data_IF_112999881336
#
_entry.id   IF_112999881336
#
_cell.length_a   1.000
_cell.length_b   1.000
_cell.length_c   1.000
_cell.angle_alpha   90.00
_cell.angle_beta   90.00
_cell.angle_gamma   90.00
#
_symmetry.space_group_name_H-M   'P 1'
#
loop_
_entity.id
_entity.type
_entity.pdbx_description
1 polymer ?
#
# COMPACT_ATOMS: atom_id res chain seq x y z
N UNK A 1 -11.75 13.03 24.75
CA UNK A 1 -11.12 12.60 23.14
C UNK A 1 -9.67 13.10 23.12
N UNK A 2 -8.81 13.38 24.15
CA UNK A 2 -8.10 13.81 23.90
C UNK A 2 -6.54 13.08 24.24
N UNK A 3 -7.05 12.15 25.16
CA UNK A 3 -6.03 10.95 25.43
C UNK A 3 -5.06 10.13 24.48
N UNK A 4 -6.03 9.36 23.43
CA UNK A 4 -5.72 8.86 22.46
C UNK A 4 -5.04 9.51 21.46
N UNK A 5 -4.62 11.08 21.47
CA UNK A 5 -4.03 12.03 19.86
C UNK A 5 -2.41 11.66 20.55
N UNK A 6 -1.92 11.56 21.65
CA UNK A 6 -0.60 11.97 22.04
C UNK A 6 -0.12 10.48 21.99
N UNK A 7 -0.67 8.99 22.17
CA UNK A 7 -0.06 7.93 22.32
C UNK A 7 0.07 7.98 20.84
N UNK A 8 -0.80 8.03 19.88
CA UNK A 8 -0.63 7.40 18.53
C UNK A 8 0.43 8.78 17.99
N UNK A 9 0.06 9.46 17.98
CA UNK A 9 1.95 10.16 17.40
C UNK A 9 3.32 9.91 17.91
N UNK A 10 3.00 9.56 19.15
CA UNK A 10 4.11 8.71 19.34
C UNK A 10 4.47 7.70 18.94
N UNK A 11 3.78 6.66 18.61
CA UNK A 11 3.80 5.27 17.86
C UNK A 11 4.48 5.95 16.14
N UNK A 12 3.53 7.37 15.33
CA UNK A 12 4.39 7.39 14.06
C UNK A 12 5.24 7.91 14.59
N UNK A 13 5.44 9.10 15.84
CA UNK A 13 7.18 9.25 15.44
C UNK A 13 8.41 8.13 15.96
N UNK A 14 8.00 7.41 16.53
CA UNK A 14 8.92 6.20 16.61
C UNK A 14 9.47 5.38 15.38
N UNK A 15 7.77 5.11 14.39
CA UNK A 15 8.19 4.21 13.40
C UNK A 15 9.09 4.99 12.45
N UNK A 16 8.97 6.46 11.74
CA UNK A 16 9.65 7.28 11.61
C UNK A 16 11.11 7.71 11.68
N UNK A 17 11.51 7.64 13.41
CA UNK A 17 12.43 7.80 13.20
C UNK A 17 13.60 6.54 13.17
N UNK A 18 12.83 5.64 13.60
CA UNK A 18 13.80 4.06 13.12
C UNK A 18 14.08 3.69 11.64
N UNK A 19 13.57 4.23 10.76
CA UNK A 19 13.82 3.84 9.13
C UNK A 19 14.01 4.45 8.40
N UNK A 20 15.20 5.56 8.70
CA UNK A 20 15.90 6.74 7.94
C UNK A 20 16.65 6.20 6.62
N UNK A 21 16.66 4.37 6.56
CA UNK A 21 17.51 4.13 5.39
C UNK A 21 17.18 3.18 4.84
N UNK A 22 16.21 2.28 4.04
CA UNK A 22 15.99 1.18 3.97
C UNK A 22 14.95 1.12 2.65
N UNK A 23 13.42 1.67 2.79
CA UNK A 23 12.75 1.65 1.90
C UNK A 23 12.38 1.73 0.51
N UNK A 24 13.45 1.50 -0.49
CA UNK A 24 13.89 1.26 -1.70
C UNK A 24 15.12 0.15 -1.80
N UNK A 25 14.29 -0.94 -1.92
CA UNK A 25 15.01 -2.52 -2.38
C UNK A 25 13.51 -2.88 -3.23
N UNK A 26 13.92 -3.02 -4.31
CA UNK A 26 13.65 -3.33 -5.47
C UNK A 26 13.58 -4.83 -5.01
N UNK A 27 12.78 -5.92 -5.46
CA UNK A 27 13.01 -7.40 -5.54
C UNK A 27 13.84 -7.55 -7.32
N UNK A 28 14.64 -7.49 -7.47
CA UNK A 28 15.13 -7.30 -8.99
C UNK A 28 16.68 -7.54 -8.45
N UNK A 29 16.85 -8.47 -8.42
CA UNK A 29 18.23 -9.16 -8.88
C UNK A 29 19.19 -10.61 -8.20
N UNK A 30 18.49 -11.49 -8.16
CA UNK A 30 19.13 -13.34 -7.91
C UNK A 30 19.41 -13.97 -9.21
N UNK A 31 20.65 -13.36 -10.40
CA UNK A 31 21.34 -13.78 -10.74
C UNK A 31 21.69 -14.95 -10.33
N UNK A 32 21.41 -16.27 -10.39
CA UNK A 32 22.01 -17.24 -10.44
C UNK A 32 22.81 -18.10 -11.76
N UNK A 33 23.78 -18.18 -11.89
CA UNK A 33 24.24 -18.38 -12.94
C UNK A 33 24.51 -20.25 -12.61
N UNK A 34 23.97 -21.07 -13.87
CA UNK A 34 24.11 -22.49 -13.75
C UNK A 34 24.03 -23.04 -15.07
N UNK A 35 24.52 -23.46 -15.88
CA UNK A 35 24.04 -24.26 -17.23
C UNK A 35 23.35 -25.46 -17.00
N UNK A 36 22.73 -26.02 -17.73
CA UNK A 36 22.29 -27.58 -18.39
C UNK A 36 21.52 -27.24 -19.26
N UNK A 37 21.74 -28.05 -20.33
CA UNK A 37 20.68 -28.18 -21.65
C UNK A 37 19.99 -29.60 -21.60
N UNK A 38 18.41 -28.94 -21.79
CA UNK A 38 17.68 -30.04 -22.80
C UNK A 38 16.54 -29.35 -22.69
N UNK A 39 16.24 -29.97 -24.05
CA UNK A 39 14.64 -29.50 -24.80
C UNK A 39 13.40 -30.48 -24.30
N UNK A 40 12.51 -29.56 -24.19
CA UNK A 40 11.12 -30.38 -24.31
C UNK A 40 9.89 -29.39 -24.66
N UNK A 41 8.87 -29.55 -25.13
CA UNK A 41 8.34 -28.94 -25.99
C UNK A 41 6.53 -28.09 -25.46
N UNK A 42 6.59 -27.34 -25.81
CA UNK A 42 4.63 -26.63 -26.44
C UNK A 42 4.21 -26.14 -24.74
N UNK A 43 3.61 -24.88 -25.71
CA UNK A 43 2.33 -24.01 -25.62
C UNK A 43 1.61 -23.94 -23.97
N UNK A 44 1.51 -22.08 -24.00
CA UNK A 44 0.28 -21.80 -23.57
C UNK A 44 0.52 -20.05 -23.99
N UNK A 45 -0.61 -19.70 -24.84
CA UNK A 45 -1.01 -18.78 -25.33
C UNK A 45 -1.81 -17.62 -24.86
N UNK A 46 -1.59 -16.01 -25.24
CA UNK A 46 -2.66 -15.32 -25.30
C UNK A 46 -2.28 -14.32 -24.25
N UNK A 47 -2.36 -12.60 -24.72
CA UNK A 47 -2.82 -12.02 -25.34
C UNK A 47 -1.99 -10.66 -25.30
N UNK A 48 -1.68 -10.46 -26.52
CA UNK A 48 -2.29 -8.83 -27.03
C UNK A 48 -1.71 -7.63 -26.40
N UNK A 49 -0.75 -6.86 -26.52
CA UNK A 49 -0.87 -5.20 -26.32
C UNK A 49 -0.86 -4.34 -27.97
N UNK A 50 -1.96 -3.28 -28.30
CA UNK A 50 -1.83 -2.94 -29.72
C UNK A 50 -0.66 -1.51 -29.21
N UNK A 51 0.24 -1.67 -29.88
CA UNK A 51 1.10 -0.35 -30.47
C UNK A 51 0.48 0.12 -31.05
N UNK A 52 0.01 1.67 -31.48
CA UNK A 52 -0.11 2.41 -32.85
C UNK A 52 0.95 3.89 -32.91
N UNK A 53 1.29 3.96 -33.25
CA UNK A 53 2.31 5.67 -33.59
C UNK A 53 1.33 5.85 -34.45
N UNK A 54 1.73 7.58 -34.20
CA UNK A 54 2.01 9.05 -34.68
C UNK A 54 0.88 9.27 -36.25
N UNK A 55 0.17 9.75 -36.22
CA UNK A 55 -0.26 10.77 -37.48
C UNK A 55 0.16 12.25 -37.17
N UNK A 56 -0.07 13.34 -37.36
CA UNK A 56 -0.24 14.95 -37.48
C UNK A 56 -0.80 15.06 -38.61
N UNK A 57 -1.24 16.10 -39.26
CA UNK A 57 -1.46 16.97 -39.85
C UNK A 57 -2.11 18.37 -39.78
N UNK A 58 -1.40 19.83 -40.34
CA UNK A 58 -1.82 20.86 -40.29
C UNK A 58 -2.86 21.56 -40.89
N UNK A 59 -3.40 22.62 -40.43
CA UNK A 59 -4.71 23.78 -40.65
C UNK A 59 -5.32 23.23 -41.95
N UNK A 60 -6.41 24.46 -42.53
CA UNK A 60 -6.26 25.61 -42.28
C UNK A 60 -7.35 26.58 -42.03
N UNK A 61 -7.31 27.84 -41.46
CA UNK A 61 -8.19 28.81 -41.44
C UNK A 61 -9.17 29.76 -40.47
N UNK A 62 -9.73 30.71 -40.27
CA UNK A 62 -10.60 31.64 -39.78
C UNK A 62 -10.96 31.85 -39.04
N UNK A 63 -11.16 33.19 -38.48
CA UNK A 63 -12.13 34.40 -37.78
C UNK A 63 -12.44 34.37 -36.45
N UNK A 64 -12.22 35.61 -35.48
CA UNK A 64 -12.09 35.38 -34.31
C UNK A 64 -13.68 36.26 -34.33
N UNK A 65 -14.41 36.63 -33.38
CA UNK A 65 -14.44 37.68 -32.34
C UNK A 65 -15.05 38.01 -31.05
N UNK A 66 -13.68 38.14 -30.28
CA UNK A 66 -13.97 39.08 -28.87
C UNK A 66 -14.67 38.39 -27.57
N UNK A 67 -13.89 38.39 -26.86
CA UNK A 67 -14.70 37.52 -25.65
C UNK A 67 -14.87 39.34 -24.54
N UNK A 68 -15.91 39.50 -24.21
CA UNK A 68 -16.74 40.68 -23.44
C UNK A 68 -16.27 39.97 -21.90
N UNK A 69 -15.19 41.17 -21.32
CA UNK A 69 -14.89 40.92 -19.85
C UNK A 69 -15.67 41.27 -18.82
N UNK A 70 -17.44 41.44 -19.41
CA UNK A 70 -18.45 41.42 -18.32
C UNK A 70 -19.17 41.46 -18.43
N UNK A 71 -19.76 39.85 -17.52
CA UNK A 71 -20.96 39.35 -17.24
C UNK A 71 -20.54 38.95 -15.75
N UNK A 72 -21.14 39.41 -14.52
CA UNK A 72 -21.62 38.72 -13.58
C UNK A 72 -23.15 38.26 -13.08
N UNK A 73 -23.11 36.67 -12.94
CA UNK A 73 -24.67 36.59 -12.82
C UNK A 73 -24.01 35.02 -11.60
N UNK A 74 -24.64 34.72 -10.87
CA UNK A 74 -24.03 34.25 -10.24
C UNK A 74 -25.49 32.69 -10.60
N UNK A 75 -24.92 31.80 -10.85
CA UNK A 75 -26.08 30.57 -11.04
C UNK A 75 -24.50 29.08 -10.72
N UNK A 76 -23.86 29.35 -9.50
CA UNK A 76 -22.80 28.33 -8.99
C UNK A 76 -23.84 26.97 -8.42
N UNK A 77 -24.26 26.13 -8.77
CA UNK A 77 -24.10 25.14 -8.07
C UNK A 77 -25.62 24.64 -7.23
N UNK A 78 -26.19 24.17 -7.99
CA UNK A 78 -27.32 23.50 -7.65
C UNK A 78 -26.43 21.82 -7.72
N UNK A 79 -25.43 21.48 -6.46
CA UNK A 79 -25.02 20.65 -6.42
C UNK A 79 -25.56 20.13 -5.11
N UNK A 80 -27.23 19.19 -5.81
CA UNK A 80 -27.98 18.63 -4.99
C UNK A 80 -27.18 17.37 -4.05
N UNK A 81 -26.28 17.03 -3.69
CA UNK A 81 -25.51 16.10 -2.94
C UNK A 81 -25.38 16.86 -1.43
N UNK A 82 -26.47 17.25 -1.03
CA UNK A 82 -26.59 17.90 0.77
C UNK A 82 -27.53 17.27 1.36
N UNK A 83 -27.17 16.14 1.57
CA UNK A 83 -28.60 15.15 1.82
C UNK A 83 -28.29 14.83 3.40
N UNK A 84 -28.06 15.62 4.24
CA UNK A 84 -28.39 15.85 5.63
C UNK A 84 -29.39 16.95 5.81
N UNK A 85 -30.85 17.08 5.14
CA UNK A 85 -31.87 18.61 5.24
C UNK A 85 -31.84 18.75 7.14
N UNK A 86 -31.44 17.95 7.98
CA UNK A 86 -31.26 17.93 9.25
C UNK A 86 -30.30 18.11 10.21
N UNK A 87 -29.23 17.85 9.38
CA UNK A 87 -27.84 17.89 10.07
C UNK A 87 -27.71 18.75 11.39
N UNK A 88 -28.16 19.35 11.88
CA UNK A 88 -27.78 20.15 13.54
C UNK A 88 -28.86 19.83 14.17
N UNK A 89 -29.72 19.22 13.81
CA UNK A 89 -30.57 18.01 14.97
C UNK A 89 -29.62 17.12 15.23
N UNK A 90 -28.81 16.53 14.69
CA UNK A 90 -27.81 15.17 15.65
C UNK A 90 -26.41 16.05 16.21
N UNK A 91 -26.42 17.52 16.19
CA UNK A 91 -25.38 18.45 16.98
C UNK A 91 -25.92 18.37 18.48
N UNK A 92 -24.54 18.62 19.23
CA UNK A 92 -25.26 18.95 20.69
C UNK A 92 -26.15 20.15 20.56
N UNK A 93 -26.89 19.52 21.87
CA UNK A 93 -28.03 20.54 22.15
C UNK A 93 -27.63 22.18 22.14
N UNK A 94 -26.36 22.50 22.79
CA UNK A 94 -25.96 23.68 22.91
C UNK A 94 -25.04 24.43 21.80
N UNK A 95 -25.31 23.37 20.41
CA UNK A 95 -24.34 24.29 18.85
C UNK A 95 -26.30 23.79 18.02
N UNK A 96 -26.85 23.76 18.36
CA UNK A 96 -28.41 23.74 17.54
C UNK A 96 -28.83 25.07 17.52
N UNK A 97 -29.48 25.70 16.08
CA UNK A 97 -29.44 27.03 15.75
C UNK A 97 -31.13 26.93 16.87
N UNK A 98 -30.67 28.48 17.39
CA UNK A 98 -31.99 28.98 18.09
C UNK A 98 -33.26 29.28 16.74
N UNK A 99 -34.09 29.02 17.41
CA UNK A 99 -35.84 28.89 16.55
C UNK A 99 -35.34 30.51 16.38
N UNK A 100 -35.68 30.77 15.03
CA UNK A 100 -35.87 32.32 14.70
C UNK A 100 -37.14 32.94 14.77
N UNK A 101 -36.77 34.55 14.90
CA UNK A 101 -38.09 35.14 15.18
C UNK A 101 -38.96 35.00 13.78
N UNK A 102 -40.20 35.00 13.78
CA UNK A 102 -40.69 35.26 12.21
C UNK A 102 -40.90 36.68 12.03
N UNK A 103 -40.92 37.54 12.33
CA UNK A 103 -40.98 39.18 11.88
C UNK A 103 -39.56 40.19 12.32
N UNK A 104 -38.92 39.11 12.32
CA UNK A 104 -37.19 39.93 12.30
C UNK A 104 -36.67 39.11 10.90
N UNK A 105 -36.42 39.79 10.20
CA UNK A 105 -35.00 38.98 8.97
C UNK A 105 -33.69 39.12 9.06
N UNK A 106 -33.24 39.50 10.19
CA UNK A 106 -32.13 39.12 10.75
C UNK A 106 -31.92 37.98 11.33
N UNK A 107 -32.75 37.34 12.20
CA UNK A 107 -32.74 36.58 13.08
C UNK A 107 -33.30 35.40 12.18
N UNK A 108 -34.29 35.33 10.44
CA UNK A 108 -33.99 34.29 9.95
C UNK A 108 -32.96 34.22 9.02
N UNK A 109 -31.64 35.22 8.71
CA UNK A 109 -30.18 35.28 8.18
C UNK A 109 -29.67 34.13 8.73
N UNK A 110 -29.22 34.62 10.48
CA UNK A 110 -28.78 33.99 11.15
C UNK A 110 -29.32 33.03 11.54
N UNK A 111 -30.21 32.08 11.41
CA UNK A 111 -30.86 30.81 11.62
C UNK A 111 -30.40 29.99 10.38
N UNK A 112 -30.44 30.38 8.84
CA UNK A 112 -30.09 30.05 7.44
C UNK A 112 -28.41 30.10 7.89
N UNK A 113 -27.65 30.58 8.22
CA UNK A 113 -26.35 30.69 8.02
C UNK A 113 -25.58 29.90 9.17
N UNK A 114 -26.44 29.50 10.02
CA UNK A 114 -26.41 28.65 11.47
C UNK A 114 -25.82 26.80 11.05
N UNK A 115 -27.58 27.09 10.43
CA UNK A 115 -28.01 25.81 9.05
C UNK A 115 -26.76 25.13 8.56
N UNK A 116 -26.38 26.36 7.44
CA UNK A 116 -25.29 25.89 6.54
C UNK A 116 -23.89 25.41 7.41
N UNK A 117 -23.56 26.42 8.31
CA UNK A 117 -22.36 25.94 9.47
C UNK A 117 -22.66 24.86 10.07
N UNK A 118 -23.21 24.17 10.65
CA UNK A 118 -23.77 23.19 10.92
C UNK A 118 -23.36 22.10 9.93
N UNK A 119 -24.11 22.11 8.56
CA UNK A 119 -23.78 21.02 7.77
C UNK A 119 -22.45 20.64 7.43
N UNK A 120 -21.44 21.44 7.20
CA UNK A 120 -20.20 21.67 7.01
C UNK A 120 -19.26 21.02 8.29
N UNK A 121 -20.14 21.59 9.50
CA UNK A 121 -19.14 21.17 10.43
C UNK A 121 -19.22 19.46 10.48
N UNK A 122 -20.94 18.99 10.52
CA UNK A 122 -20.63 17.72 9.98
C UNK A 122 -20.22 16.72 9.10
N UNK A 123 -19.89 17.66 8.12
CA UNK A 123 -18.82 16.68 7.04
C UNK A 123 -17.54 16.52 7.52
N UNK A 124 -17.01 17.95 8.16
CA UNK A 124 -15.71 17.81 8.52
C UNK A 124 -15.57 16.95 10.01
N UNK A 125 -16.62 17.02 10.71
CA UNK A 125 -16.51 15.77 11.62
C UNK A 125 -16.34 14.55 11.35
N UNK A 126 -17.18 14.25 10.09
CA UNK A 126 -17.46 12.76 9.35
C UNK A 126 -15.65 12.32 8.80
N UNK A 127 -15.10 13.60 7.93
CA UNK A 127 -13.81 13.06 7.73
C UNK A 127 -12.48 12.77 8.31
N UNK A 128 -12.58 13.99 9.22
CA UNK A 128 -11.92 13.71 10.75
C UNK A 128 -12.29 12.27 11.12
N UNK A 129 -13.14 11.35 11.28
CA UNK A 129 -13.51 10.10 11.84
C UNK A 129 -13.29 9.06 10.30
N UNK A 130 -13.53 9.34 9.40
CA UNK A 130 -12.47 8.52 8.16
C UNK A 130 -10.99 8.74 8.25
N UNK A 131 -10.66 9.91 8.37
CA UNK A 131 -9.15 9.76 8.72
C UNK A 131 -8.08 9.44 9.90
N UNK A 132 -9.48 9.53 11.08
CA UNK A 132 -8.54 9.05 11.93
C UNK A 132 -8.82 7.20 12.20
N UNK A 133 -9.58 6.70 11.09
CA UNK A 133 -9.99 5.15 10.79
C UNK A 133 -8.80 4.62 9.90
N UNK A 134 -8.71 5.78 8.96
CA UNK A 134 -7.42 4.95 8.05
C UNK A 134 -5.94 5.02 8.96
N UNK A 135 -6.33 5.98 9.44
CA UNK A 135 -4.77 6.13 10.53
C UNK A 135 -4.52 4.94 10.84
N UNK A 136 -5.67 4.28 11.66
CA UNK A 136 -5.13 3.26 12.39
C UNK A 136 -5.33 1.62 11.60
N UNK A 137 -5.63 1.43 10.61
CA UNK A 137 -6.11 0.71 9.82
C UNK A 137 -4.06 0.59 8.90
N UNK A 138 -3.75 1.45 8.92
CA UNK A 138 -2.28 2.04 7.55
C UNK A 138 -1.27 1.41 9.07
N UNK A 139 -1.73 1.98 10.51
CA UNK A 139 -0.98 1.41 11.92
C UNK A 139 -0.87 -0.18 11.76
N UNK A 140 -1.55 -0.43 11.97
CA UNK A 140 -2.34 -2.39 11.62
C UNK A 140 -1.46 -2.68 10.36
N UNK A 141 -1.31 -2.12 9.23
CA UNK A 141 -0.59 -2.45 8.44
C UNK A 141 0.73 -2.62 8.73
N UNK A 142 1.28 -1.62 9.14
CA UNK A 142 2.65 -1.80 9.26
C UNK A 142 2.88 -2.58 10.60
N UNK A 143 2.01 -2.94 11.48
CA UNK A 143 2.67 -3.80 12.55
C UNK A 143 2.69 -5.39 11.68
N UNK A 144 1.82 -5.95 10.82
CA UNK A 144 1.83 -6.81 10.34
C UNK A 144 2.94 -6.87 9.48
N UNK A 145 3.20 -5.65 8.54
CA UNK A 145 4.92 -5.96 7.56
C UNK A 145 5.91 -6.26 8.57
N UNK A 146 6.17 -5.53 9.84
CA UNK A 146 7.40 -5.99 11.29
C UNK A 146 6.89 -7.57 11.16
N UNK A 147 5.84 -7.67 11.48
CA UNK A 147 5.90 -9.36 11.98
C UNK A 147 6.63 -10.05 10.56
N UNK A 148 5.54 -9.93 9.12
CA UNK A 148 6.29 -10.41 8.35
C UNK A 148 7.86 -10.93 7.94
N UNK A 149 8.45 -9.23 8.27
CA UNK A 149 9.93 -9.13 7.73
C UNK A 149 10.17 -10.25 8.98
N UNK A 150 10.35 -10.03 10.07
CA UNK A 150 10.86 -10.93 10.87
C UNK A 150 10.46 -12.36 11.18
N UNK A 151 9.32 -12.94 10.18
CA UNK A 151 9.61 -14.13 9.99
C UNK A 151 10.17 -14.53 8.32
N UNK A 152 10.59 -13.86 8.03
CA UNK A 152 11.32 -13.61 6.59
C UNK A 152 12.59 -13.94 7.18
N UNK A 153 13.37 -13.04 8.09
CA UNK A 153 14.44 -12.75 8.34
C UNK A 153 14.84 -13.91 9.10
N UNK A 154 14.31 -15.01 9.65
CA UNK A 154 13.83 -16.12 10.55
C UNK A 154 14.43 -17.67 9.29
N UNK A 155 12.90 -17.13 8.40
CA UNK A 155 13.02 -18.23 7.46
C UNK A 155 14.53 -18.30 6.53
N UNK A 156 15.33 -17.18 6.28
CA UNK A 156 16.25 -16.98 5.78
C UNK A 156 17.63 -17.19 6.29
N UNK A 157 17.27 -17.25 7.50
CA UNK A 157 18.57 -17.79 8.63
C UNK A 157 18.48 -19.15 8.77
N UNK A 158 16.97 -19.77 8.73
CA UNK A 158 16.94 -21.33 8.84
C UNK A 158 17.54 -22.44 7.65
N UNK A 159 17.22 -21.80 6.11
CA UNK A 159 17.70 -21.92 5.00
C UNK A 159 19.14 -22.23 4.72
N UNK A 160 20.00 -21.36 5.26
CA UNK A 160 21.40 -20.72 5.31
C UNK A 160 21.83 -21.91 5.93
N UNK A 161 21.00 -22.46 7.70
CA UNK A 161 21.41 -23.32 8.29
C UNK A 161 21.25 -24.53 7.77
N UNK A 162 20.49 -25.08 6.79
CA UNK A 162 20.17 -26.16 5.95
C UNK A 162 21.01 -26.18 4.84
N UNK A 163 21.82 -25.20 4.68
CA UNK A 163 22.40 -25.32 3.53
C UNK A 163 23.43 -25.92 3.94
N UNK A 164 24.46 -25.11 4.65
CA UNK A 164 25.60 -25.54 5.50
C UNK A 164 25.20 -27.09 5.85
N UNK A 165 24.86 -27.32 6.94
CA UNK A 165 24.34 -29.12 6.78
C UNK A 165 24.02 -29.68 6.10
N UNK A 166 23.61 -29.38 4.81
CA UNK A 166 23.75 -30.11 3.70
C UNK A 166 25.06 -30.54 2.94
N UNK A 167 25.53 -29.55 2.91
CA UNK A 167 26.82 -29.66 2.36
C UNK A 167 28.12 -30.08 3.74
N UNK A 168 27.94 -30.15 4.74
CA UNK A 168 28.85 -31.26 5.63
C UNK A 168 28.26 -32.44 5.61
N UNK A 169 26.91 -32.60 5.28
CA UNK A 169 26.61 -34.10 5.24
C UNK A 169 26.92 -34.55 4.06
N UNK A 170 27.00 -34.15 2.75
CA UNK A 170 27.54 -34.72 1.55
C UNK A 170 29.11 -34.77 1.73
N UNK A 171 29.61 -33.69 2.07
CA UNK A 171 30.99 -34.00 2.22
C UNK A 171 31.32 -35.51 3.19
N UNK A 172 30.66 -35.72 4.43
CA UNK A 172 30.85 -36.35 5.06
C UNK A 172 30.39 -37.93 4.61
N UNK A 173 28.94 -38.36 3.75
CA UNK A 173 28.75 -39.42 2.64
C UNK A 173 30.03 -39.65 1.86
N UNK A 174 30.60 -38.46 1.12
CA UNK A 174 31.36 -38.92 0.22
C UNK A 174 32.58 -39.50 0.65
N UNK A 175 33.03 -39.08 2.08
CA UNK A 175 34.81 -39.37 2.98
C UNK A 175 33.91 -41.20 2.92
N UNK A 176 32.74 -41.76 3.70
CA UNK A 176 32.81 -42.22 3.87
C UNK A 176 32.60 -43.63 2.78
N UNK A 177 31.62 -42.94 1.60
CA UNK A 177 31.51 -43.88 0.89
C UNK A 177 33.35 -44.22 0.00
N UNK A 178 34.11 -43.30 -0.25
CA UNK A 178 35.79 -43.41 -0.29
C UNK A 178 36.25 -44.56 0.41
N UNK A 179 36.19 -44.60 1.82
CA UNK A 179 36.52 -45.07 3.10
C UNK A 179 36.07 -46.76 2.11
N UNK A 180 34.82 -46.88 2.46
CA UNK A 180 34.33 -48.20 1.66
C UNK A 180 35.55 -48.87 0.40
N UNK A 181 35.36 -47.75 -0.59
CA UNK A 181 35.92 -48.24 -1.33
C UNK A 181 37.48 -48.58 -1.43
N UNK A 182 37.99 -48.23 -0.31
CA UNK A 182 39.05 -48.52 -0.34
C UNK A 182 39.80 -49.81 0.81
N UNK A 183 38.51 -50.28 1.41
CA UNK A 183 37.83 -51.69 1.98
C UNK A 183 38.04 -52.70 1.13
N UNK A 184 36.75 -52.44 0.04
CA UNK A 184 36.90 -53.28 -0.79
C UNK A 184 37.83 -54.04 -1.80
N UNK A 185 38.36 -52.73 -2.10
CA UNK A 185 39.89 -52.90 -3.21
C UNK A 185 41.15 -53.96 -1.90
N UNK A 186 41.09 -53.39 -0.98
CA UNK A 186 41.84 -54.24 -0.27
C UNK A 186 42.03 -55.93 0.26
N UNK A 187 40.29 -56.38 0.35
CA UNK A 187 39.81 -57.31 0.29
C UNK A 187 39.97 -57.87 -1.20
N UNK A 188 40.03 -57.78 -1.91
CA UNK A 188 40.04 -58.03 -3.59
C UNK A 188 41.61 -58.81 -3.79
N UNK A 189 42.52 -57.89 -3.23
CA UNK A 189 43.54 -57.65 -3.50
C UNK A 189 44.28 -59.31 -2.28
N UNK A 190 43.85 -59.51 -1.59
CA UNK A 190 44.44 -60.90 -0.93
C UNK A 190 44.05 -61.66 -1.61
N UNK A 191 45.75 -62.48 -2.08
CA UNK A 191 45.30 -64.23 -2.81
C UNK A 191 45.21 -64.82 -1.43
N UNK A 192 44.00 -65.95 -1.89
CA UNK A 192 43.46 -66.97 -0.88
C UNK A 192 44.44 -67.33 -0.81
N UNK A 193 45.48 -67.64 0.91
CA UNK A 193 45.91 -68.45 1.54
C UNK A 193 45.12 -70.46 1.32
N UNK A 194 45.65 -70.86 0.49
CA UNK A 194 45.46 -72.72 0.55
C UNK A 194 45.73 -72.94 1.79
#
# INVERSE_FOLDING_TARGET
>A
MSADMSEIEARIASITAGNGQQRRRSIQDLSVAGTESSQESRNSSRSSSPSVRMITPSGPTSEKPARNPWTPDDAETNGSDNSIPMAYLTLDHQLQPLAPCPNSKESMAVFEQHCKMAQEYMKVQTEIALLLQRKQELIAELDQDEKDQQNTSRLVQEHKKLLDENKSLSTYYQQCKKQLEVIRNQQQKRPGTS
#
